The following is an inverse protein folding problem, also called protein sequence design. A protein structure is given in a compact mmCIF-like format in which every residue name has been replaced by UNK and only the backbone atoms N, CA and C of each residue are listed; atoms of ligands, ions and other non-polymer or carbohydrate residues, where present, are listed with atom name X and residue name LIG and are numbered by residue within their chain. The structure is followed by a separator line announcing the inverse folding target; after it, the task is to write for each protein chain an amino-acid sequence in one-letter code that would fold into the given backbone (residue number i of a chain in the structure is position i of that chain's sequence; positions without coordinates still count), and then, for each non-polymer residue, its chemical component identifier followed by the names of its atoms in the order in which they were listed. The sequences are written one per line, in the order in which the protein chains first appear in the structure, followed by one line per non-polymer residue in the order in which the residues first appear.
data_IF_279622338947
#
_entry.id   IF_279622338947
#
_cell.length_a   1.000
_cell.length_b   1.000
_cell.length_c   1.000
_cell.angle_alpha   90.00
_cell.angle_beta   90.00
_cell.angle_gamma   90.00
#
_symmetry.space_group_name_H-M   'P 1'
#
loop_
_entity.id
_entity.type
_entity.pdbx_description
1 polymer ?
#
# COMPACT_ATOMS: atom_id res chain seq x y z
N UNK A 1 31.76 -8.05 -10.99
CA UNK A 1 30.87 -7.13 -10.17
C UNK A 1 29.65 -8.06 -9.81
N UNK A 2 29.38 -7.85 -8.57
CA UNK A 2 27.96 -8.40 -8.30
C UNK A 2 26.86 -7.67 -8.76
N UNK A 3 25.99 -7.80 -8.94
CA UNK A 3 24.16 -7.67 -9.04
C UNK A 3 24.07 -7.34 -7.70
N UNK A 4 23.57 -6.24 -7.67
CA UNK A 4 22.78 -5.34 -6.69
C UNK A 4 21.41 -5.90 -6.45
N UNK A 5 21.19 -6.73 -5.77
CA UNK A 5 19.89 -7.47 -5.56
C UNK A 5 18.49 -6.04 -5.60
N UNK A 6 18.08 -6.13 -6.50
CA UNK A 6 16.71 -4.86 -6.38
C UNK A 6 16.02 -5.80 -5.58
N UNK A 7 15.45 -5.14 -3.87
CA UNK A 7 14.61 -5.22 -3.57
C UNK A 7 13.39 -5.11 -3.77
N UNK A 8 12.36 -5.91 -4.17
CA UNK A 8 11.07 -5.87 -4.51
C UNK A 8 10.11 -4.78 -4.44
N UNK A 9 10.14 -5.22 -2.90
CA UNK A 9 9.41 -4.28 -1.84
C UNK A 9 9.93 -4.18 -0.75
N UNK A 10 9.33 -3.32 -0.07
CA UNK A 10 9.96 -2.97 1.54
C UNK A 10 8.54 -2.58 2.49
N UNK A 11 8.82 -2.86 4.20
CA UNK A 11 8.23 -2.36 4.84
C UNK A 11 8.70 -0.77 5.12
N UNK A 12 7.23 0.08 5.21
CA UNK A 12 7.18 0.67 5.56
C UNK A 12 5.68 1.31 6.71
N UNK A 13 5.84 1.67 7.90
CA UNK A 13 4.94 2.48 8.89
C UNK A 13 3.58 2.76 7.98
N UNK A 14 2.80 2.10 8.39
CA UNK A 14 1.82 2.52 7.16
C UNK A 14 0.88 4.32 7.74
N UNK A 15 1.34 4.50 8.82
CA UNK A 15 1.29 5.98 9.49
C UNK A 15 2.14 7.41 8.46
N UNK A 16 3.41 6.30 7.82
CA UNK A 16 3.87 7.33 6.62
C UNK A 16 3.46 7.63 5.65
N UNK A 17 2.27 7.14 5.26
CA UNK A 17 1.44 6.51 3.81
C UNK A 17 0.26 8.06 4.26
N UNK A 18 0.39 8.89 3.02
CA UNK A 18 -0.70 9.66 2.95
C UNK A 18 -1.79 9.10 1.89
N UNK A 19 -3.12 9.47 2.02
CA UNK A 19 -3.58 9.15 1.13
C UNK A 19 -3.84 9.84 0.00
N UNK A 20 -4.35 9.29 -1.62
CA UNK A 20 -3.76 10.01 -2.85
C UNK A 20 -4.62 11.28 -2.63
N UNK A 21 -4.09 12.51 -3.54
CA UNK A 21 -4.62 13.29 -3.40
C UNK A 21 -5.95 13.77 -5.05
N UNK A 22 -5.58 13.31 -5.74
CA UNK A 22 -6.52 12.92 -6.56
C UNK A 22 -7.56 11.43 -6.38
N UNK A 23 -8.79 11.70 -6.03
CA UNK A 23 -9.30 10.70 -5.89
C UNK A 23 -10.87 10.77 -6.94
N UNK A 24 -10.41 10.83 -8.30
CA UNK A 24 -11.71 11.65 -9.13
C UNK A 24 -12.58 10.26 -9.40
N UNK A 25 -12.81 9.32 -8.82
CA UNK A 25 -13.90 8.24 -8.69
C UNK A 25 -13.36 7.19 -8.33
N UNK A 26 -13.51 6.60 -6.94
CA UNK A 26 -13.87 5.05 -6.56
C UNK A 26 -14.87 5.24 -5.58
N UNK A 27 -15.97 3.60 -6.36
CA UNK A 27 -16.97 3.53 -5.09
C UNK A 27 -16.38 2.39 -4.67
N UNK A 28 -16.19 2.49 -3.61
CA UNK A 28 -15.57 1.21 -2.34
C UNK A 28 -16.83 1.21 -0.95
N UNK A 29 -17.54 0.48 -0.97
CA UNK A 29 -18.33 -0.02 -0.31
C UNK A 29 -17.81 -0.02 0.83
N UNK A 30 -18.44 0.12 2.51
CA UNK A 30 -18.16 -0.32 3.55
C UNK A 30 -18.21 -2.13 3.59
N UNK A 31 -18.74 -2.94 2.99
CA UNK A 31 -18.76 -3.96 2.75
C UNK A 31 -17.35 -4.51 1.92
N UNK A 32 -17.41 -3.95 1.06
CA UNK A 32 -15.73 -4.39 -0.02
C UNK A 32 -14.61 -4.20 1.08
N UNK A 33 -14.43 -2.86 2.20
CA UNK A 33 -13.96 -2.77 2.91
C UNK A 33 -13.81 -3.76 4.06
N UNK A 34 -14.71 -4.32 4.35
CA UNK A 34 -14.71 -5.56 5.56
C UNK A 34 -14.28 -6.33 5.24
N UNK A 35 -14.30 -7.37 3.85
CA UNK A 35 -14.26 -8.14 3.59
C UNK A 35 -12.57 -7.98 3.16
N UNK A 36 -12.32 -7.13 2.30
CA UNK A 36 -10.74 -6.75 2.12
C UNK A 36 -9.96 -7.11 3.84
N UNK A 37 -10.63 -5.99 4.60
CA UNK A 37 -9.89 -6.40 6.15
C UNK A 37 -10.01 -7.72 6.54
N UNK A 38 -10.61 -8.70 6.48
CA UNK A 38 -10.55 -9.74 7.09
C UNK A 38 -9.50 -10.68 6.53
N UNK A 39 -9.80 -10.35 5.03
CA UNK A 39 -8.82 -10.97 3.85
C UNK A 39 -7.48 -10.65 4.17
N UNK A 40 -6.95 -9.75 4.69
CA UNK A 40 -5.25 -8.82 4.92
C UNK A 40 -5.07 -9.44 6.14
N UNK A 41 -6.15 -9.31 7.58
CA UNK A 41 -5.97 -10.04 8.53
C UNK A 41 -5.83 -11.42 8.84
N UNK A 42 -6.38 -12.80 7.57
CA UNK A 42 -6.31 -13.48 7.27
C UNK A 42 -4.51 -14.26 7.00
N UNK A 43 -4.58 -13.59 5.56
CA UNK A 43 -3.59 -14.03 4.55
C UNK A 43 -2.22 -13.04 4.31
N UNK A 44 -2.36 -11.97 5.52
CA UNK A 44 -1.60 -10.56 4.93
C UNK A 44 -1.94 -9.88 3.52
N UNK A 45 -1.62 -8.82 3.50
CA UNK A 45 -1.29 -7.90 2.19
C UNK A 45 -0.25 -8.85 0.73
N UNK A 46 -1.30 -8.94 0.27
CA UNK A 46 -0.88 -10.08 -0.73
C UNK A 46 -0.09 -9.51 -1.87
N UNK A 47 -0.51 -8.22 -2.28
CA UNK A 47 -0.08 -7.64 -3.38
C UNK A 47 0.66 -6.06 -2.76
N UNK A 48 2.07 -5.87 -3.07
CA UNK A 48 2.88 -4.43 -2.42
C UNK A 48 1.60 -3.56 -3.10
N UNK A 49 1.87 -2.60 -2.48
CA UNK A 49 1.27 -1.16 -2.70
C UNK A 49 2.18 -0.50 -3.61
N UNK A 50 1.88 0.32 -4.77
CA UNK A 50 2.86 1.54 -4.86
C UNK A 50 2.79 2.43 -4.53
N UNK A 51 3.64 3.19 -4.62
CA UNK A 51 3.41 4.79 -3.44
C UNK A 51 4.43 5.64 -4.11
N UNK A 52 4.39 6.96 -4.08
CA UNK A 52 5.39 7.97 -4.71
C UNK A 52 6.04 8.13 -2.98
N UNK A 53 7.23 8.88 -3.23
CA UNK A 53 8.02 9.24 -1.97
C UNK A 53 8.07 10.22 -2.27
N UNK A 54 7.69 11.38 -0.79
CA UNK A 54 7.83 12.69 -0.89
C UNK A 54 8.43 12.77 0.48
N UNK A 55 10.12 13.11 0.78
CA UNK A 55 10.23 13.49 1.65
C UNK A 55 10.93 12.28 2.20
N UNK A 56 10.00 12.40 3.97
CA UNK A 56 10.11 11.06 4.66
C UNK A 56 8.52 10.42 4.56
N UNK A 57 7.95 10.95 3.87
CA UNK A 57 6.51 10.39 3.86
C UNK A 57 5.96 10.13 2.03
N UNK A 58 4.76 9.37 2.37
CA UNK A 58 4.31 8.36 0.92
C UNK A 58 3.30 8.93 0.67
N UNK A 59 2.90 8.77 -0.74
CA UNK A 59 1.13 9.01 -1.47
C UNK A 59 1.33 7.79 -2.30
#
# INVERSE_FOLDING_TARGET
MGAKKLEVFRKIELTKIDPPGDITRMEITEADIRELADSIAEQGLLQPILVNKSGDRFE
#
